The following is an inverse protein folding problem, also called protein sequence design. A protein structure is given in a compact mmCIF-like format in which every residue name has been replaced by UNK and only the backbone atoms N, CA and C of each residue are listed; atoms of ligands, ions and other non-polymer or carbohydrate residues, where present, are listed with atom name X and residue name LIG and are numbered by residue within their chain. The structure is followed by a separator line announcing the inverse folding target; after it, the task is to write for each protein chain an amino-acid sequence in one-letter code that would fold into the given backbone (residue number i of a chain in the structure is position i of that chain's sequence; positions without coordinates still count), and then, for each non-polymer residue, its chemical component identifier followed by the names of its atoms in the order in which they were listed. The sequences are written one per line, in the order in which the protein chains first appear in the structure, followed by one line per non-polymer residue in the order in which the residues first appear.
data_IF_514843516277
#
_entry.id   IF_514843516277
#
_cell.length_a   1.000
_cell.length_b   1.000
_cell.length_c   1.000
_cell.angle_alpha   90.00
_cell.angle_beta   90.00
_cell.angle_gamma   90.00
#
_symmetry.space_group_name_H-M   'P 1'
#
loop_
_entity.id
_entity.type
_entity.pdbx_description
1 polymer ?
#
# COMPACT_ATOMS: atom_id res chain seq x y z
N UNK A 1 -29.21 13.50 -53.80
CA UNK A 1 -28.16 12.37 -54.35
C UNK A 1 -27.58 11.52 -53.22
N UNK A 2 -27.39 10.51 -53.89
CA UNK A 2 -27.46 8.80 -52.67
C UNK A 2 -25.44 9.02 -52.71
N UNK A 3 -24.91 9.34 -51.46
CA UNK A 3 -23.78 9.05 -51.30
C UNK A 3 -23.00 7.84 -51.61
N UNK A 4 -22.62 7.59 -52.98
CA UNK A 4 -21.59 6.32 -53.04
C UNK A 4 -21.20 5.95 -52.35
N UNK A 5 -20.94 5.22 -51.28
CA UNK A 5 -19.87 4.45 -50.10
C UNK A 5 -19.03 4.09 -51.38
N UNK A 6 -17.71 4.35 -51.49
CA UNK A 6 -16.57 3.48 -51.89
C UNK A 6 -16.17 2.23 -50.63
N UNK A 7 -15.79 1.53 -51.31
CA UNK A 7 -14.88 0.18 -50.84
C UNK A 7 -14.38 0.29 -50.28
N UNK A 8 -13.09 1.12 -49.67
CA UNK A 8 -12.26 1.58 -49.15
C UNK A 8 -12.81 1.95 -47.80
N UNK A 9 -14.09 3.26 -48.12
CA UNK A 9 -14.75 4.27 -47.31
C UNK A 9 -15.38 2.64 -46.39
N UNK A 10 -16.32 1.80 -47.06
CA UNK A 10 -17.02 1.02 -45.97
C UNK A 10 -16.02 0.17 -45.20
N UNK A 11 -14.70 -0.48 -45.52
CA UNK A 11 -14.14 -1.68 -45.02
C UNK A 11 -12.88 -0.39 -44.05
N UNK A 12 -13.09 0.69 -44.29
CA UNK A 12 -12.13 1.56 -42.86
C UNK A 12 -13.68 1.54 -42.34
N UNK A 13 -15.10 2.26 -41.99
CA UNK A 13 -15.63 2.22 -41.30
C UNK A 13 -16.20 1.20 -40.35
N UNK A 14 -16.02 -0.22 -41.35
CA UNK A 14 -16.05 -1.51 -40.80
C UNK A 14 -15.13 -1.83 -39.67
N UNK A 15 -13.64 -1.32 -39.91
CA UNK A 15 -12.17 -1.38 -39.00
C UNK A 15 -12.84 -0.77 -37.62
N UNK A 16 -13.00 0.63 -38.31
CA UNK A 16 -13.23 1.91 -36.89
C UNK A 16 -14.37 0.88 -36.21
N UNK A 17 -15.62 0.68 -36.40
CA UNK A 17 -16.65 0.19 -35.88
C UNK A 17 -16.10 -1.41 -35.23
N UNK A 18 -14.97 -2.03 -35.86
CA UNK A 18 -14.65 -3.02 -34.89
C UNK A 18 -14.22 -2.53 -33.67
N UNK A 19 -13.31 -1.36 -33.82
CA UNK A 19 -12.07 -1.20 -33.16
C UNK A 19 -13.07 -0.46 -31.76
N UNK A 20 -14.04 0.56 -32.24
CA UNK A 20 -15.03 0.81 -31.27
C UNK A 20 -15.54 0.02 -30.17
N UNK A 21 -15.73 -1.08 -30.74
CA UNK A 21 -16.58 -2.06 -30.19
C UNK A 21 -15.62 -3.04 -29.48
N UNK A 22 -14.48 -3.54 -30.02
CA UNK A 22 -13.47 -4.24 -29.64
C UNK A 22 -12.49 -3.44 -27.93
N UNK A 23 -12.47 -2.25 -27.99
CA UNK A 23 -11.83 -1.47 -26.92
C UNK A 23 -12.30 -1.62 -26.00
N UNK A 24 -13.68 -1.41 -25.37
CA UNK A 24 -14.10 -1.39 -23.86
C UNK A 24 -13.93 -3.29 -23.57
N UNK A 25 -13.86 -4.23 -24.48
CA UNK A 25 -13.60 -5.71 -24.12
C UNK A 25 -12.04 -5.95 -23.87
N UNK A 26 -10.63 -5.19 -24.26
CA UNK A 26 -9.49 -5.06 -24.10
C UNK A 26 -9.42 -4.45 -22.93
N UNK A 27 -10.06 -3.35 -22.96
CA UNK A 27 -9.81 -2.56 -21.23
C UNK A 27 -10.71 -3.78 -20.38
N UNK A 28 -11.53 -3.96 -20.57
CA UNK A 28 -12.14 -4.83 -19.37
C UNK A 28 -10.77 -6.22 -19.39
N UNK A 29 -10.09 -6.50 -20.37
CA UNK A 29 -9.35 -7.76 -20.11
C UNK A 29 -7.74 -6.73 -19.43
N UNK A 30 -7.27 -5.84 -19.92
CA UNK A 30 -6.52 -5.25 -19.51
C UNK A 30 -6.67 -4.97 -17.99
N UNK A 31 -7.91 -4.51 -17.63
CA UNK A 31 -7.64 -4.05 -16.39
C UNK A 31 -8.08 -5.51 -15.48
N UNK A 32 -8.17 -6.43 -15.71
CA UNK A 32 -8.70 -7.85 -15.10
C UNK A 32 -6.69 -7.96 -14.87
N UNK A 33 -5.80 -7.87 -15.73
CA UNK A 33 -4.50 -7.95 -15.42
C UNK A 33 -3.84 -6.95 -14.17
N UNK A 34 -4.35 -5.95 -13.16
CA UNK A 34 -3.78 -5.83 -12.54
C UNK A 34 -3.59 -6.51 -11.13
N UNK A 35 -3.34 -7.51 -11.29
CA UNK A 35 -4.17 -8.38 -9.99
C UNK A 35 -3.37 -9.72 -10.28
N UNK A 36 -2.51 -9.92 -10.79
CA UNK A 36 -1.50 -11.06 -11.08
C UNK A 36 -0.62 -10.87 -9.95
N UNK A 37 -0.56 -11.09 -8.99
CA UNK A 37 0.26 -11.42 -7.68
C UNK A 37 -1.19 -12.37 -7.15
N UNK A 38 -0.95 -13.35 -7.55
CA UNK A 38 -2.08 -14.32 -6.55
C UNK A 38 -1.90 -14.14 -5.07
N UNK A 39 -2.69 -13.87 -4.02
CA UNK A 39 -2.19 -13.25 -2.58
C UNK A 39 -2.43 -14.99 -2.49
N UNK A 40 -1.45 -14.80 -1.73
CA UNK A 40 -1.21 -16.39 -1.30
C UNK A 40 -1.69 -16.56 0.16
N UNK A 41 -2.49 -17.40 0.17
CA UNK A 41 -3.28 -18.27 1.30
C UNK A 41 -1.68 -18.02 2.50
N UNK A 42 -2.14 -17.47 3.79
CA UNK A 42 -1.18 -17.06 4.73
C UNK A 42 -1.00 -18.49 5.59
N UNK A 43 -0.40 -19.33 5.64
CA UNK A 43 0.09 -19.99 6.79
C UNK A 43 1.41 -19.36 7.53
N UNK A 44 0.68 -18.64 8.69
CA UNK A 44 1.41 -18.30 9.69
C UNK A 44 1.14 -16.86 10.69
N UNK A 45 1.35 -16.44 11.33
CA UNK A 45 0.85 -15.33 12.03
C UNK A 45 2.33 -14.05 12.49
N UNK A 46 1.68 -12.83 11.82
CA UNK A 46 2.58 -11.93 11.99
C UNK A 46 1.75 -10.69 12.67
N UNK A 47 2.17 -10.04 13.50
CA UNK A 47 1.59 -8.83 14.00
C UNK A 47 2.50 -7.71 13.87
N UNK A 48 1.66 -6.79 13.21
CA UNK A 48 2.56 -4.71 13.38
C UNK A 48 2.40 -4.57 14.89
N UNK A 49 3.44 -3.71 14.85
CA UNK A 49 3.68 -2.36 16.32
C UNK A 49 4.21 -1.33 15.65
N UNK A 50 3.10 -0.72 16.61
CA UNK A 50 4.02 0.81 17.02
C UNK A 50 4.54 1.26 17.91
N UNK A 51 5.54 1.85 17.79
CA UNK A 51 6.47 2.31 19.17
C UNK A 51 6.42 4.16 19.00
N UNK A 52 5.58 4.50 20.20
CA UNK A 52 5.94 6.42 19.98
C UNK A 52 7.02 6.51 21.01
N UNK A 53 7.95 7.04 20.57
CA UNK A 53 8.90 7.66 21.70
C UNK A 53 8.50 8.66 22.75
N UNK A 54 7.03 9.82 22.24
CA UNK A 54 6.88 10.52 23.16
C UNK A 54 5.30 10.16 23.84
N UNK A 55 5.43 10.35 24.89
CA UNK A 55 3.81 10.27 25.96
C UNK A 55 3.05 11.41 25.95
N UNK A 56 4.22 12.78 25.61
CA UNK A 56 3.57 13.88 26.43
C UNK A 56 4.21 14.62 24.87
N UNK A 57 2.88 15.29 24.18
CA UNK A 57 3.16 15.87 22.65
C UNK A 57 2.64 17.50 22.69
N UNK A 58 3.50 18.34 22.44
CA UNK A 58 2.75 19.81 22.51
C UNK A 58 2.41 20.32 21.05
N UNK A 59 2.20 21.24 20.52
CA UNK A 59 1.78 21.51 19.45
C UNK A 59 3.20 22.20 18.86
N UNK A 60 3.67 21.83 17.58
CA UNK A 60 4.82 21.89 17.29
C UNK A 60 6.07 20.51 17.40
N UNK A 61 5.81 19.84 18.40
CA UNK A 61 6.43 18.66 18.82
C UNK A 61 6.64 17.85 17.58
N UNK A 62 7.86 16.94 17.27
CA UNK A 62 7.86 16.10 16.46
C UNK A 62 7.52 14.70 17.07
N UNK A 63 6.28 13.68 16.47
CA UNK A 63 6.23 12.10 16.92
C UNK A 63 6.80 11.26 16.09
N UNK A 64 7.87 10.62 16.94
CA UNK A 64 8.54 9.97 16.14
C UNK A 64 7.66 8.65 16.31
N UNK A 65 7.31 8.05 15.37
CA UNK A 65 6.20 6.31 15.53
C UNK A 65 7.40 5.32 14.32
N UNK A 66 7.72 4.25 15.66
CA UNK A 66 8.33 2.99 14.66
C UNK A 66 7.38 2.10 14.74
N UNK A 67 7.22 1.80 13.03
CA UNK A 67 6.64 0.58 12.66
C UNK A 67 7.60 -0.64 12.45
N UNK A 68 6.90 -1.56 13.40
CA UNK A 68 7.94 -2.89 12.75
C UNK A 68 6.28 -3.74 12.49
N UNK A 69 7.20 -5.19 12.09
CA UNK A 69 6.30 -6.40 12.00
C UNK A 69 7.11 -7.38 13.02
N UNK A 70 6.31 -8.03 13.96
CA UNK A 70 6.83 -9.32 14.41
C UNK A 70 6.17 -10.32 13.97
N UNK A 71 7.16 -10.87 13.59
CA UNK A 71 7.05 -12.67 12.53
C UNK A 71 7.19 -13.97 13.77
N UNK A 72 5.71 -14.23 14.86
CA UNK A 72 5.81 -15.59 15.23
C UNK A 72 5.96 -16.79 15.34
N UNK A 73 5.83 -16.75 13.96
CA UNK A 73 6.40 -17.98 12.79
C UNK A 73 7.27 -18.04 12.15
N UNK A 74 8.10 -18.60 12.62
CA UNK A 74 9.24 -19.05 12.15
C UNK A 74 9.72 -19.66 10.51
N UNK A 75 8.21 -20.14 10.14
CA UNK A 75 8.66 -20.56 8.50
C UNK A 75 7.80 -19.23 7.87
N UNK A 76 7.31 -18.04 8.39
CA UNK A 76 7.14 -17.30 7.21
C UNK A 76 8.02 -16.44 6.54
N UNK A 77 7.87 -16.40 5.05
CA UNK A 77 8.84 -15.92 4.37
C UNK A 77 8.41 -14.60 4.24
N UNK A 78 8.80 -13.24 4.15
CA UNK A 78 8.07 -12.13 3.63
C UNK A 78 8.98 -11.45 2.39
N UNK A 79 8.51 -11.64 1.22
CA UNK A 79 8.90 -10.89 -0.04
C UNK A 79 8.33 -9.69 -0.08
N UNK A 80 7.29 -9.15 0.30
CA UNK A 80 6.74 -7.80 0.64
C UNK A 80 5.76 -7.34 1.78
N UNK A 81 6.04 -5.81 2.20
CA UNK A 81 5.02 -5.78 3.55
C UNK A 81 4.35 -4.62 3.17
N UNK A 82 3.08 -4.25 2.78
CA UNK A 82 2.67 -3.21 2.83
C UNK A 82 1.65 -2.93 4.48
N UNK A 83 2.21 -1.55 4.67
CA UNK A 83 1.67 -1.39 6.31
C UNK A 83 1.22 0.24 5.47
N UNK A 84 -0.70 0.03 5.71
CA UNK A 84 -1.23 1.42 5.94
C UNK A 84 -1.17 2.01 7.34
N UNK A 85 -1.05 3.56 7.70
CA UNK A 85 -0.85 3.94 8.80
C UNK A 85 -2.06 4.70 8.92
N UNK A 86 -2.77 4.94 9.59
CA UNK A 86 -4.09 5.90 10.08
C UNK A 86 -3.69 7.08 11.04
N UNK A 87 -3.34 8.54 10.78
CA UNK A 87 -2.97 9.34 11.98
C UNK A 87 -4.55 10.52 11.86
N UNK A 88 -4.84 10.86 13.12
CA UNK A 88 -5.39 12.08 13.28
C UNK A 88 -5.35 13.20 12.50
N UNK A 89 -5.92 13.50 11.62
CA UNK A 89 -6.00 14.61 10.53
C UNK A 89 -5.63 16.16 11.13
N UNK A 90 -6.68 16.41 12.11
CA UNK A 90 -7.05 17.63 13.19
C UNK A 90 -5.63 17.85 13.91
N UNK A 91 -5.36 16.73 14.46
CA UNK A 91 -4.12 16.87 15.48
C UNK A 91 -2.58 16.72 14.78
N UNK A 92 -2.58 15.90 13.55
CA UNK A 92 -1.51 15.51 13.43
C UNK A 92 -1.05 15.83 11.65
N UNK A 93 -0.02 16.17 11.59
CA UNK A 93 0.87 16.15 10.21
C UNK A 93 1.93 15.50 9.50
N UNK A 94 1.68 14.41 8.47
CA UNK A 94 3.34 13.42 8.12
C UNK A 94 4.22 14.21 7.75
N UNK A 95 5.06 14.65 8.19
CA UNK A 95 6.34 14.84 8.01
C UNK A 95 7.24 14.45 7.04
N UNK A 96 7.63 13.34 7.56
CA UNK A 96 8.52 12.25 6.76
C UNK A 96 8.21 10.89 7.08
N UNK A 97 8.47 9.96 5.95
CA UNK A 97 8.31 8.32 6.27
C UNK A 97 10.22 8.04 6.07
N UNK A 98 10.88 7.23 6.84
CA UNK A 98 11.66 7.07 6.63
C UNK A 98 12.24 5.12 6.33
N UNK A 99 12.19 4.67 5.63
CA UNK A 99 11.93 3.51 5.23
C UNK A 99 13.10 2.72 5.53
N UNK A 100 13.21 1.78 6.56
CA UNK A 100 14.27 0.43 6.94
C UNK A 100 14.95 -0.28 5.25
N UNK A 101 15.24 0.21 4.23
CA UNK A 101 15.83 -0.22 3.66
C UNK A 101 17.11 -0.97 3.81
N UNK A 102 17.94 -2.20 3.24
CA UNK A 102 19.26 -2.79 3.73
C UNK A 102 18.93 -4.27 3.26
N UNK A 103 19.62 -5.44 3.69
CA UNK A 103 19.58 -6.28 3.72
C UNK A 103 18.34 -7.18 3.38
N UNK A 104 17.31 -6.67 3.43
CA UNK A 104 16.04 -7.31 3.79
C UNK A 104 14.96 -6.67 2.58
N UNK A 105 15.04 -5.44 2.58
CA UNK A 105 13.69 -4.54 2.07
C UNK A 105 15.24 -4.11 1.01
N UNK A 106 14.76 -3.51 -0.35
CA UNK A 106 15.58 -3.22 -1.14
C UNK A 106 15.05 -2.00 -1.46
N UNK A 107 13.38 -2.12 -2.11
CA UNK A 107 12.58 -1.02 -2.52
C UNK A 107 11.81 -0.29 -1.38
N UNK A 108 10.69 0.68 -1.61
CA UNK A 108 10.08 1.27 -0.97
C UNK A 108 8.77 2.01 -1.32
N UNK A 109 7.86 1.36 -2.24
CA UNK A 109 6.87 1.97 -3.23
C UNK A 109 6.03 3.00 -2.24
N UNK A 110 5.48 4.08 -2.45
CA UNK A 110 4.46 4.52 -2.23
C UNK A 110 2.96 4.20 -2.45
N UNK A 111 2.21 4.30 -1.62
CA UNK A 111 0.36 4.03 -2.04
C UNK A 111 -0.04 5.05 -2.83
N UNK A 112 -0.60 5.25 -4.02
CA UNK A 112 -1.24 6.62 -4.55
C UNK A 112 -2.07 7.36 -3.59
N UNK A 113 -2.43 7.20 -2.45
CA UNK A 113 -3.78 7.32 -1.73
C UNK A 113 -2.65 8.36 -0.48
N UNK A 114 -1.41 7.91 -0.56
CA UNK A 114 -0.85 9.02 0.63
C UNK A 114 -1.77 10.29 0.91
N UNK A 115 -1.52 10.66 2.37
CA UNK A 115 -1.83 12.13 2.59
C UNK A 115 -3.87 12.23 2.33
N UNK A 116 -4.23 10.97 1.68
CA UNK A 116 -5.66 10.93 1.40
C UNK A 116 -6.52 10.58 2.82
N UNK A 117 -8.19 10.52 2.89
CA UNK A 117 -8.77 10.29 3.78
C UNK A 117 -8.94 8.27 3.45
N UNK A 118 -8.81 7.93 4.45
CA UNK A 118 -8.61 6.09 4.28
C UNK A 118 -10.05 5.69 3.68
N UNK A 119 -9.64 4.86 2.56
CA UNK A 119 -11.23 4.24 2.18
C UNK A 119 -11.95 3.22 3.32
N UNK A 120 -12.77 3.65 3.48
CA UNK A 120 -13.87 2.91 4.61
C UNK A 120 -13.26 3.19 6.23
N UNK A 121 -12.49 3.90 6.50
CA UNK A 121 -12.28 4.71 7.87
C UNK A 121 -13.09 5.84 7.85
N UNK A 122 -13.28 6.38 9.10
CA UNK A 122 -14.14 7.88 9.71
C UNK A 122 -12.88 8.44 9.13
N UNK A 123 -14.04 9.62 8.76
CA UNK A 123 -13.45 10.80 8.01
C UNK A 123 -12.57 11.76 8.84
N UNK A 124 -11.81 12.00 10.42
CA UNK A 124 -10.88 12.32 10.76
C UNK A 124 -9.68 11.47 10.54
N UNK A 125 -9.85 10.46 10.50
CA UNK A 125 -7.78 9.88 9.91
C UNK A 125 -7.70 10.19 8.40
N UNK A 126 -6.08 11.01 8.23
CA UNK A 126 -5.31 10.29 7.16
C UNK A 126 -4.85 9.66 7.22
N UNK A 127 -4.32 9.17 5.75
CA UNK A 127 -3.54 7.97 5.45
C UNK A 127 -2.66 8.03 5.28
N UNK A 128 -1.21 7.78 6.06
CA UNK A 128 0.03 7.31 4.96
C UNK A 128 0.74 5.85 4.45
N UNK A 129 0.53 5.53 3.34
CA UNK A 129 0.77 4.08 2.70
C UNK A 129 1.90 4.49 1.65
N UNK A 130 3.06 2.61 2.68
CA UNK A 130 4.40 2.62 2.07
C UNK A 130 3.78 0.84 1.93
N UNK A 131 4.64 0.41 0.73
CA UNK A 131 4.91 -1.18 0.60
C UNK A 131 6.49 -1.21 0.97
N UNK A 132 7.16 -2.15 1.48
CA UNK A 132 8.24 -2.44 1.43
C UNK A 132 8.89 -4.01 0.87
N UNK A 133 9.47 -3.84 -0.55
CA UNK A 133 9.83 -4.86 -1.24
C UNK A 133 11.27 -5.55 -1.08
N UNK A 134 11.50 -6.56 -1.07
CA UNK A 134 12.42 -7.26 -1.46
C UNK A 134 13.10 -7.69 -2.72
N UNK A 135 14.01 -7.21 -3.50
CA UNK A 135 14.54 -7.81 -5.02
C UNK A 135 15.09 -8.66 -4.95
N UNK A 136 15.66 -9.62 -3.78
CA UNK A 136 16.45 -10.61 -3.82
C UNK A 136 15.67 -11.70 -3.17
N UNK A 137 15.48 -12.56 -4.50
CA UNK A 137 14.52 -14.21 -4.09
C UNK A 137 15.38 -14.70 -2.74
N UNK A 138 16.39 -14.23 -1.87
CA UNK A 138 16.93 -14.68 -0.79
C UNK A 138 15.72 -14.34 0.39
N UNK A 139 14.54 -15.70 0.82
CA UNK A 139 14.00 -15.69 1.76
C UNK A 139 14.80 -15.94 3.10
N UNK A 140 14.39 -15.21 3.91
CA UNK A 140 14.39 -15.30 5.68
C UNK A 140 14.07 -13.78 5.87
N UNK A 141 12.60 -13.26 6.35
CA UNK A 141 13.35 -12.52 7.72
C UNK A 141 13.13 -13.59 8.60
N UNK A 142 14.18 -13.69 9.42
CA UNK A 142 14.64 -14.48 10.59
C UNK A 142 13.36 -13.93 11.58
N UNK A 143 13.32 -15.17 12.41
CA UNK A 143 11.68 -14.89 13.41
C UNK A 143 11.98 -13.76 14.14
N UNK A 144 11.06 -13.11 14.74
CA UNK A 144 11.66 -12.07 15.50
C UNK A 144 10.65 -11.07 15.31
N UNK A 145 11.26 -9.52 15.50
CA UNK A 145 10.67 -7.79 15.38
C UNK A 145 11.45 -7.67 14.25
N UNK A 146 11.04 -7.08 13.41
CA UNK A 146 11.46 -6.48 11.96
C UNK A 146 11.08 -5.09 11.94
N UNK A 147 11.91 -3.95 11.94
CA UNK A 147 11.58 -2.55 11.54
C UNK A 147 11.64 -2.11 10.49
N UNK A 148 10.31 -1.98 9.97
CA UNK A 148 10.08 -1.37 8.77
C UNK A 148 10.12 -0.39 8.11
N UNK A 149 9.97 1.10 9.26
CA UNK A 149 10.09 2.18 8.71
C UNK A 149 9.87 3.09 10.06
N UNK A 150 10.40 3.82 10.41
CA UNK A 150 10.40 5.52 11.54
C UNK A 150 9.47 6.35 10.33
N UNK A 151 8.62 6.81 10.88
CA UNK A 151 7.54 7.59 10.84
C UNK A 151 7.58 9.02 11.78
N UNK A 152 7.72 10.18 11.17
CA UNK A 152 7.83 11.36 11.79
C UNK A 152 6.91 12.16 11.45
N UNK A 153 5.92 12.88 12.43
CA UNK A 153 4.65 13.55 12.35
C UNK A 153 4.89 14.97 13.21
N UNK A 154 4.27 15.91 13.05
CA UNK A 154 4.45 16.96 13.44
C UNK A 154 2.92 16.82 14.24
N UNK A 155 3.01 17.81 15.50
CA UNK A 155 1.86 17.91 16.28
C UNK A 155 1.26 18.84 16.27
N UNK A 156 0.08 19.19 15.12
CA UNK A 156 -0.72 20.40 14.81
C UNK A 156 -1.46 20.81 16.72
N UNK A 157 -1.93 20.19 17.57
CA UNK A 157 -2.34 21.18 18.47
C UNK A 157 -2.02 20.13 19.93
N UNK A 158 -2.39 20.85 20.93
CA UNK A 158 -1.69 19.77 22.23
C UNK A 158 -2.85 18.93 22.27
N UNK A 159 -2.65 17.77 23.06
CA UNK A 159 -3.67 16.51 23.64
C UNK A 159 -3.00 15.60 22.48
N UNK A 160 -4.17 14.52 23.03
CA UNK A 160 -3.96 13.27 22.81
C UNK A 160 -4.59 13.14 21.02
N UNK A 161 -3.25 12.53 19.94
CA UNK A 161 -3.59 12.27 19.00
C UNK A 161 -3.73 10.99 18.95
N UNK A 162 -4.37 10.41 17.89
CA UNK A 162 -3.95 8.91 17.63
C UNK A 162 -3.52 8.31 16.51
N UNK A 163 -2.63 7.58 16.33
CA UNK A 163 -2.18 6.21 15.19
C UNK A 163 -2.55 5.35 15.11
N UNK A 164 -3.37 4.83 14.45
CA UNK A 164 -3.49 3.34 14.38
C UNK A 164 -3.34 2.72 12.94
N UNK A 165 -3.29 0.92 12.96
CA UNK A 165 -3.51 0.71 11.76
C UNK A 165 -4.85 0.20 11.34
N UNK A 166 -5.36 0.37 10.10
CA UNK A 166 -7.06 0.26 9.71
C UNK A 166 -7.51 -0.86 10.18
N UNK A 167 -8.74 -0.95 10.71
CA UNK A 167 -8.84 -1.97 11.67
C UNK A 167 -9.48 -3.46 10.51
N UNK A 168 -9.12 -3.12 9.64
CA UNK A 168 -9.31 -4.60 7.88
C UNK A 168 -8.07 -5.09 7.72
N UNK A 169 -6.74 -4.46 8.83
CA UNK A 169 -5.64 -5.42 8.71
C UNK A 169 -5.61 -6.44 9.26
N UNK A 170 -6.97 -7.13 9.03
CA UNK A 170 -6.54 -8.68 9.42
C UNK A 170 -6.69 -9.27 7.75
N UNK A 171 -7.02 -8.41 6.58
CA UNK A 171 -5.97 -8.74 5.19
C UNK A 171 -4.79 -8.40 5.03
N UNK A 172 -3.53 -9.10 6.39
CA UNK A 172 -2.24 -8.99 5.98
C UNK A 172 -1.86 -9.34 4.85
N UNK A 173 -1.56 -8.71 3.84
CA UNK A 173 -1.19 -9.84 2.84
C UNK A 173 0.84 -10.14 2.84
N UNK A 174 1.07 -10.41 4.03
CA UNK A 174 2.45 -11.29 4.00
C UNK A 174 2.66 -12.52 2.78
N UNK A 175 3.37 -11.67 1.92
CA UNK A 175 3.90 -12.91 0.68
C UNK A 175 4.54 -13.66 1.11
N UNK A 176 4.39 -15.20 1.07
CA UNK A 176 5.07 -15.91 1.41
C UNK A 176 4.98 -17.01 0.41
N UNK A 177 6.26 -17.74 -0.30
CA UNK A 177 6.56 -18.49 -0.98
C UNK A 177 6.16 -19.97 -0.90
N UNK A 178 5.54 -20.61 -0.76
CA UNK A 178 5.94 -21.93 -0.73
C UNK A 178 6.73 -22.68 -1.56
N UNK A 179 7.80 -23.69 -1.29
CA UNK A 179 8.68 -24.26 -2.04
C UNK A 179 7.76 -25.57 -2.11
#
# INVERSE_FOLDING_TARGET
MQAKIDKKQLNSLLLLLGLVLFLPLVVFFLGRRFDIRPKASLAGKAHFRLNSQSLNVSSGDDVNVLVSLEISDPQVRVSAVSFPLLYDASKLRLKSVAPNLGTVFTEAPWLDDTGSVYPGAESQYNFVGMALVSNKSSNELSGGTVTLANVTFEALADGDAVIKFPDNNSEMQVVGTEL
#
